data_IF_974985334784
#
_entry.id   IF_974985334784
#
_cell.length_a   1.000
_cell.length_b   1.000
_cell.length_c   1.000
_cell.angle_alpha   90.00
_cell.angle_beta   90.00
_cell.angle_gamma   90.00
#
_symmetry.space_group_name_H-M   'P 1'
#
loop_
_entity.id
_entity.type
_entity.pdbx_description
1 polymer ?
#
# COMPACT_ATOMS: atom_id res chain seq x y z
N UNK A 1 21.72 12.09 9.50
CA UNK A 1 21.32 12.09 7.93
C UNK A 1 21.16 10.84 7.19
N UNK A 2 22.78 10.79 6.43
CA UNK A 2 22.68 10.32 5.80
C UNK A 2 22.51 8.85 6.09
N UNK A 3 22.85 7.75 6.87
CA UNK A 3 22.85 6.60 7.57
C UNK A 3 20.95 6.10 7.71
N UNK A 4 20.57 7.12 8.52
CA UNK A 4 19.03 7.28 8.83
C UNK A 4 17.96 6.74 7.52
N UNK A 5 18.44 7.31 6.09
CA UNK A 5 17.90 7.44 4.95
C UNK A 5 18.35 6.01 4.38
N UNK A 6 19.71 6.13 4.31
CA UNK A 6 20.32 4.88 3.67
C UNK A 6 19.47 3.47 4.51
N UNK A 7 19.00 3.46 5.67
CA UNK A 7 18.57 2.63 6.29
C UNK A 7 17.18 2.37 5.80
N UNK A 8 16.54 3.77 5.89
CA UNK A 8 15.04 3.62 5.81
C UNK A 8 14.79 2.98 4.22
N UNK A 9 15.53 3.60 3.02
CA UNK A 9 15.70 3.05 1.72
C UNK A 9 15.67 2.04 1.68
N UNK A 10 16.82 0.92 2.27
CA UNK A 10 16.77 -0.36 2.68
C UNK A 10 15.70 -1.16 2.92
N UNK A 11 14.89 -0.49 4.12
CA UNK A 11 13.87 -0.96 4.77
C UNK A 11 12.93 -1.21 4.13
N UNK A 12 12.62 -0.03 2.81
CA UNK A 12 11.40 -0.05 2.10
C UNK A 12 11.73 -0.84 1.01
N UNK A 13 12.83 -0.93 0.52
CA UNK A 13 13.03 -2.27 -0.86
C UNK A 13 12.43 -3.36 -0.47
N UNK A 14 12.64 -3.65 0.99
CA UNK A 14 12.51 -5.35 1.63
C UNK A 14 11.15 -5.64 2.00
N UNK A 15 10.15 -4.42 2.27
CA UNK A 15 9.16 -4.51 2.97
C UNK A 15 7.60 -3.85 2.05
N UNK A 16 7.16 -2.90 2.25
CA UNK A 16 6.21 -2.51 1.80
C UNK A 16 6.66 -2.00 0.07
N UNK A 17 7.66 -1.99 -0.69
CA UNK A 17 7.60 -1.80 -2.18
C UNK A 17 7.17 -3.36 -2.53
N UNK A 18 8.08 -3.88 -2.69
CA UNK A 18 7.66 -5.65 -2.97
C UNK A 18 6.66 -6.46 -2.38
N UNK A 19 6.44 -6.05 -1.67
CA UNK A 19 5.35 -7.06 -1.00
C UNK A 19 3.70 -6.35 -0.75
N UNK A 20 3.39 -5.03 -1.04
CA UNK A 20 2.28 -4.83 -1.71
C UNK A 20 1.57 -5.23 -2.93
N UNK A 21 2.72 -5.38 -4.15
CA UNK A 21 2.71 -5.35 -5.45
C UNK A 21 2.35 -7.08 -5.24
N UNK A 22 3.43 -7.90 -4.32
CA UNK A 22 2.99 -9.27 -4.50
C UNK A 22 1.71 -9.75 -4.01
N UNK A 23 1.10 -9.19 -2.40
CA UNK A 23 0.41 -9.40 -2.21
C UNK A 23 -0.87 -9.24 -3.38
N UNK A 24 -1.05 -7.99 -4.12
CA UNK A 24 -2.12 -7.14 -4.79
C UNK A 24 -1.99 -8.67 -5.74
N UNK A 25 -1.20 -9.05 -6.21
CA UNK A 25 -0.91 -10.53 -7.32
C UNK A 25 -1.32 -11.72 -7.02
N UNK A 26 -1.36 -12.04 -5.64
CA UNK A 26 -1.74 -13.38 -4.78
C UNK A 26 -3.68 -13.27 -4.40
N UNK A 27 -4.22 -11.74 -4.42
CA UNK A 27 -5.74 -11.91 -4.32
C UNK A 27 -6.40 -11.85 -4.90
N UNK A 28 -6.17 -11.33 -6.25
CA UNK A 28 -6.61 -11.28 -7.48
C UNK A 28 -6.64 -12.78 -8.65
N UNK A 29 -7.79 -13.29 -8.75
CA UNK A 29 -8.16 -14.02 -9.42
C UNK A 29 -7.37 -13.55 -10.77
N UNK A 30 -7.29 -14.96 -11.40
CA UNK A 30 -6.26 -14.92 -13.14
C UNK A 30 -6.45 -14.04 -13.84
N UNK A 31 -8.56 -14.34 -14.32
CA UNK A 31 -9.23 -13.73 -15.06
C UNK A 31 -9.17 -12.46 -15.01
N UNK A 32 -9.12 -11.87 -13.55
CA UNK A 32 -9.21 -10.28 -13.71
C UNK A 32 -8.00 -9.23 -13.13
N UNK A 33 -7.14 -10.25 -12.94
CA UNK A 33 -5.88 -9.67 -11.95
C UNK A 33 -5.23 -8.40 -12.81
N UNK A 34 -5.30 -8.46 -14.56
CA UNK A 34 -4.63 -6.84 -15.12
C UNK A 34 -5.40 -6.25 -14.96
N UNK A 35 -6.98 -6.03 -15.09
CA UNK A 35 -7.65 -5.06 -14.56
C UNK A 35 -7.37 -4.13 -13.26
N UNK A 36 -7.65 -5.13 -12.57
CA UNK A 36 -7.00 -5.19 -10.49
C UNK A 36 -5.72 -4.26 -10.29
N UNK A 37 -4.64 -4.89 -10.75
CA UNK A 37 -3.33 -4.53 -11.09
C UNK A 37 -3.39 -2.98 -12.25
N UNK A 38 -4.31 -3.06 -13.19
CA UNK A 38 -4.39 -1.17 -13.55
C UNK A 38 -4.72 -0.38 -13.05
N UNK A 39 -5.93 -0.71 -12.11
CA UNK A 39 -6.57 0.16 -11.21
C UNK A 39 -5.79 0.38 -9.65
N UNK A 40 -5.44 -0.51 -9.65
CA UNK A 40 -4.26 -0.28 -8.30
C UNK A 40 -3.27 0.36 -8.67
N UNK A 41 -2.28 0.52 -10.25
CA UNK A 41 -1.59 1.42 -10.73
C UNK A 41 -1.92 2.66 -10.54
N UNK A 42 -2.76 2.94 -11.07
CA UNK A 42 -3.73 4.25 -11.52
C UNK A 42 -3.86 4.65 -10.30
N UNK A 43 -3.97 4.41 -8.97
CA UNK A 43 -4.77 4.95 -7.64
C UNK A 43 -3.31 4.94 -7.23
N UNK A 44 -2.42 4.32 -7.34
CA UNK A 44 -0.97 4.53 -6.71
C UNK A 44 -0.12 6.27 -7.31
N UNK A 45 -0.63 6.28 -8.85
CA UNK A 45 -0.09 7.19 -9.56
C UNK A 45 -0.69 8.12 -9.23
N UNK A 46 -2.24 8.17 -8.71
CA UNK A 46 -2.94 9.38 -8.32
C UNK A 46 -2.50 9.76 -7.01
N UNK A 47 -2.06 8.96 -6.45
CA UNK A 47 -1.43 9.69 -5.07
C UNK A 47 -0.57 9.92 -5.21
N UNK A 48 0.63 9.43 -5.70
CA UNK A 48 1.90 9.88 -5.97
C UNK A 48 1.87 11.79 -6.51
N UNK A 49 0.41 11.77 -7.47
CA UNK A 49 0.49 12.91 -8.41
C UNK A 49 -0.18 14.27 -7.69
N UNK A 50 -0.99 13.67 -6.46
CA UNK A 50 -1.65 14.43 -5.36
C UNK A 50 -0.85 14.68 -4.04
N UNK A 51 0.49 13.82 -3.71
CA UNK A 51 1.67 14.25 -3.04
C UNK A 51 2.43 15.22 -3.51
N UNK A 52 2.79 14.97 -4.74
CA UNK A 52 3.61 15.83 -5.09
C UNK A 52 3.09 17.44 -5.59
N UNK A 53 1.58 17.48 -5.96
CA UNK A 53 0.91 19.18 -6.12
C UNK A 53 0.72 19.56 -4.52
N UNK A 54 0.83 18.91 -3.29
CA UNK A 54 0.64 19.36 -1.95
C UNK A 54 1.80 19.58 -1.37
N UNK A 55 2.73 19.02 -1.85
CA UNK A 55 4.09 18.83 -1.25
C UNK A 55 4.67 20.28 -1.24
N UNK A 56 4.76 20.53 -2.16
CA UNK A 56 5.38 22.32 -2.69
C UNK A 56 4.46 23.31 -1.74
N UNK A 57 3.07 23.22 -1.42
CA UNK A 57 2.39 23.82 -0.73
C UNK A 57 2.44 24.01 0.97
N UNK A 58 2.45 22.28 1.36
CA UNK A 58 2.71 21.71 2.74
C UNK A 58 4.33 22.69 2.97
N UNK A 59 5.60 22.74 2.53
CA UNK A 59 6.68 22.92 2.73
C UNK A 59 6.35 24.65 3.03
N UNK A 60 5.70 24.92 1.78
CA UNK A 60 5.79 26.48 2.20
C UNK A 60 4.78 27.31 3.43
N UNK A 61 4.04 26.53 3.81
CA UNK A 61 3.12 26.74 4.83
C UNK A 61 3.32 26.34 6.56
N UNK A 62 3.97 24.98 6.36
CA UNK A 62 4.23 24.19 7.03
C UNK A 62 6.24 24.20 7.99
N UNK A 63 6.77 24.79 6.78
CA UNK A 63 8.32 24.25 6.71
C UNK A 63 8.65 23.07 6.86
N UNK A 64 9.61 22.83 6.11
CA UNK A 64 10.08 21.03 6.13
C UNK A 64 9.89 20.39 7.27
N UNK A 65 9.99 20.50 8.42
CA UNK A 65 10.01 19.89 9.72
C UNK A 65 8.36 19.41 9.67
N UNK A 66 7.65 20.11 9.72
CA UNK A 66 5.90 20.02 10.01
C UNK A 66 5.63 19.27 8.28
N UNK A 67 5.77 19.40 7.51
CA UNK A 67 5.74 18.49 6.31
C UNK A 67 5.92 17.25 6.69
N UNK A 68 7.16 16.82 7.22
CA UNK A 68 7.62 15.46 7.11
C UNK A 68 6.73 14.97 8.57
N UNK A 69 6.52 15.46 9.22
CA UNK A 69 5.32 15.10 10.66
C UNK A 69 4.44 14.48 10.20
N UNK A 70 3.57 15.49 9.08
CA UNK A 70 2.24 15.09 8.61
C UNK A 70 1.75 13.75 7.85
N UNK A 71 3.02 13.55 6.69
CA UNK A 71 3.34 12.30 5.88
C UNK A 71 3.61 11.23 7.09
N UNK A 72 4.83 11.25 8.04
CA UNK A 72 4.82 10.02 9.10
C UNK A 72 4.05 9.63 9.99
N UNK A 73 2.69 10.80 9.96
CA UNK A 73 0.98 10.43 10.65
C UNK A 73 0.19 9.71 9.48
N UNK A 74 0.60 9.99 8.19
CA UNK A 74 -0.37 9.16 7.05
C UNK A 74 0.09 8.07 7.10
N UNK A 75 2.08 7.46 7.13
CA UNK A 75 2.58 6.49 6.95
C UNK A 75 2.07 5.65 8.10
N UNK A 76 1.98 5.90 9.60
CA UNK A 76 1.52 5.33 10.37
C UNK A 76 -0.29 4.78 10.69
N UNK A 77 -0.92 6.12 9.86
CA UNK A 77 -2.38 5.61 9.75
C UNK A 77 -2.33 4.39 8.87
N UNK A 78 -1.31 4.17 7.82
CA UNK A 78 -1.48 3.35 6.78
C UNK A 78 -0.97 2.06 7.60
N UNK A 79 0.28 2.18 8.10
CA UNK A 79 0.59 1.18 8.92
C UNK A 79 -0.44 0.05 10.17
N UNK A 80 -1.07 1.08 10.31
CA UNK A 80 -2.04 0.47 11.15
C UNK A 80 -3.23 -0.16 10.53
N UNK A 81 -3.87 0.35 9.76
CA UNK A 81 -4.63 -0.29 8.37
C UNK A 81 -4.46 -1.51 7.75
N UNK A 82 -2.73 -1.32 7.55
CA UNK A 82 -2.19 -2.90 6.87
C UNK A 82 -2.32 -4.07 8.27
N UNK A 83 -2.08 -3.28 9.10
CA UNK A 83 -1.72 -4.47 10.25
C UNK A 83 -2.99 -5.20 10.86
N UNK A 84 -4.15 -3.82 10.68
CA UNK A 84 -5.67 -4.63 10.82
C UNK A 84 -6.79 -5.44 9.73
N UNK A 85 -6.95 -4.55 8.85
CA UNK A 85 -7.34 -4.92 7.75
C UNK A 85 -6.51 -5.72 6.69
N UNK A 86 -5.28 -5.93 6.57
CA UNK A 86 -4.94 -6.86 5.80
C UNK A 86 -4.80 -8.03 6.33
N UNK A 87 -5.54 -9.36 6.46
CA UNK A 87 -5.34 -10.68 7.05
C UNK A 87 -4.10 -11.00 5.91
N UNK A 88 -2.85 -11.60 6.93
CA UNK A 88 -1.58 -12.56 6.41
C UNK A 88 -2.12 -13.31 4.98
N UNK A 89 -1.58 -13.31 4.11
CA UNK A 89 -1.26 -14.24 3.38
C UNK A 89 -0.55 -15.53 2.74
N UNK A 90 0.92 -14.94 3.82
CA UNK A 90 1.63 -15.89 3.98
C UNK A 90 1.65 -17.19 4.09
N UNK A 91 1.49 -17.75 3.08
CA UNK A 91 1.78 -19.38 3.80
C UNK A 91 0.20 -20.42 3.09
N UNK A 92 -0.55 -19.57 2.83
CA UNK A 92 -1.97 -20.48 1.96
C UNK A 92 -1.52 -20.92 0.73
N UNK A 93 -1.93 -22.19 0.49
CA UNK A 93 -2.07 -22.01 -0.91
C UNK A 93 -2.88 -21.56 -1.68
N UNK A 94 -2.45 -21.17 -3.06
CA UNK A 94 -3.16 -20.31 -4.07
C UNK A 94 -4.29 -20.81 -4.21
N UNK A 95 -4.74 -21.94 -4.11
CA UNK A 95 -6.30 -22.61 -4.18
C UNK A 95 -7.14 -22.24 -3.07
N UNK A 96 -6.71 -22.12 -1.92
CA UNK A 96 -7.29 -21.45 -0.57
C UNK A 96 -7.89 -20.14 -0.12
N UNK A 97 -7.37 -19.34 -1.15
CA UNK A 97 -7.11 -17.71 -0.86
C UNK A 97 -8.33 -17.42 -1.43
N UNK A 98 -8.44 -17.88 -3.07
CA UNK A 98 -9.88 -17.65 -3.53
C UNK A 98 -11.04 -18.05 -2.99
N UNK A 99 -11.41 -18.88 -1.89
CA UNK A 99 -12.65 -19.18 -1.17
C UNK A 99 -12.95 -18.77 0.18
N UNK A 100 -11.63 -18.09 0.39
CA UNK A 100 -11.58 -17.13 1.91
C UNK A 100 -11.91 -15.50 1.33
N UNK A 101 -11.62 -15.08 0.23
CA UNK A 101 -12.01 -13.77 -0.42
C UNK A 101 -13.85 -13.68 -1.04
N UNK A 102 -13.94 -14.87 -1.29
CA UNK A 102 -15.26 -15.19 -2.39
C UNK A 102 -16.70 -15.17 -1.25
N UNK A 103 -16.14 -15.83 0.01
CA UNK A 103 -17.19 -16.27 0.87
C UNK A 103 -18.47 -14.61 1.66
N UNK A 104 -18.11 -13.46 1.02
CA UNK A 104 -18.62 -12.52 1.39
C UNK A 104 -19.83 -12.13 0.01
N UNK A 105 -19.83 -12.93 -0.71
CA UNK A 105 -20.40 -12.87 -2.46
C UNK A 105 -21.61 -14.11 -2.61
N UNK A 106 -21.82 -15.30 -1.62
CA UNK A 106 -22.22 -16.63 -1.67
C UNK A 106 -23.24 -16.23 -0.69
N UNK A 107 -23.56 -15.07 0.10
CA UNK A 107 -24.16 -15.33 1.45
C UNK A 107 -26.00 -13.94 0.73
N UNK A 108 -25.52 -13.24 -0.88
CA UNK A 108 -26.86 -12.39 -1.06
C UNK A 108 -27.12 -13.50 -2.02
N UNK A 109 -27.99 -14.50 -2.00
CA UNK A 109 -28.50 -15.50 -3.06
C UNK A 109 -29.63 -16.40 -2.12
#
# INVERSE_FOLDING_TARGET
>A
IFGCVLLYSALHAISFGPITWLVLAEIFPAKVKGKAMGLATTANRCTSFIAALTFLTMCDKLKWGGTFYVYAGFAGFALVFYALLVPETTGLPLELITPKFAKPMQMMR
#
